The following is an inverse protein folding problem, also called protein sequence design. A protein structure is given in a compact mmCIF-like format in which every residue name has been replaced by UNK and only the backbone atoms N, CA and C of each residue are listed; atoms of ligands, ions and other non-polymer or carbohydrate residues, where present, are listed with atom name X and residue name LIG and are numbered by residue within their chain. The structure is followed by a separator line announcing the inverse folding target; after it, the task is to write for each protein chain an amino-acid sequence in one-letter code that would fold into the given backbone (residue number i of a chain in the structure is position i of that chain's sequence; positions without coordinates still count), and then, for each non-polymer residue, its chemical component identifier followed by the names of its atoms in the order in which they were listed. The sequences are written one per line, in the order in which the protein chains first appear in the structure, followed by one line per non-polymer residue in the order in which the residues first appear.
data_IF_436550964994
#
_entry.id   IF_436550964994
#
_cell.length_a   1.000
_cell.length_b   1.000
_cell.length_c   1.000
_cell.angle_alpha   90.00
_cell.angle_beta   90.00
_cell.angle_gamma   90.00
#
_symmetry.space_group_name_H-M   'P 1'
#
loop_
_entity.id
_entity.type
_entity.pdbx_description
1 polymer ?
#
# COMPACT_ATOMS: atom_id res chain seq x y z
N UNK A 1 0.85 3.23 -38.33
CA UNK A 1 -0.60 3.12 -37.36
C UNK A 1 -0.06 3.95 -36.32
N UNK A 2 -1.51 4.65 -35.69
CA UNK A 2 -1.29 6.01 -34.75
C UNK A 2 -1.25 4.67 -33.10
N UNK A 3 -0.37 5.46 -32.25
CA UNK A 3 -0.09 4.44 -31.21
C UNK A 3 -1.52 4.70 -30.22
N UNK A 4 -1.55 3.23 -29.25
CA UNK A 4 -2.78 4.05 -28.67
C UNK A 4 -2.23 4.90 -27.54
N UNK A 5 -3.27 5.76 -26.63
CA UNK A 5 -2.81 6.63 -25.71
C UNK A 5 -3.41 6.40 -24.77
N UNK A 6 -2.74 6.33 -23.15
CA UNK A 6 -3.41 6.43 -22.01
C UNK A 6 -2.65 7.49 -21.23
N UNK A 7 -3.92 8.15 -20.35
CA UNK A 7 -3.98 8.81 -19.23
C UNK A 7 -3.72 7.77 -18.18
N UNK A 8 -2.92 7.97 -17.39
CA UNK A 8 -2.84 7.32 -16.00
C UNK A 8 -3.21 8.56 -14.81
N UNK A 9 -3.96 8.60 -13.64
CA UNK A 9 -3.79 9.44 -12.77
C UNK A 9 -3.59 8.82 -11.12
N UNK A 10 -2.05 9.53 -10.90
CA UNK A 10 -1.60 8.76 -9.91
C UNK A 10 -0.08 8.48 -10.21
N UNK A 11 0.91 8.87 -9.19
CA UNK A 11 2.04 8.65 -9.65
C UNK A 11 2.92 7.63 -8.43
N UNK A 12 1.58 6.62 -8.06
CA UNK A 12 2.75 5.75 -7.00
C UNK A 12 3.02 4.67 -7.92
N UNK A 13 3.08 3.32 -6.57
CA UNK A 13 3.44 2.17 -7.72
C UNK A 13 2.37 1.40 -8.30
N UNK A 14 1.06 1.79 -7.98
CA UNK A 14 0.31 1.31 -8.96
C UNK A 14 0.16 2.13 -10.71
N UNK A 15 0.10 3.18 -10.38
CA UNK A 15 0.36 3.85 -11.55
C UNK A 15 1.20 3.99 -12.20
N UNK A 16 3.20 3.89 -11.57
CA UNK A 16 4.27 3.96 -12.67
C UNK A 16 4.57 2.32 -12.96
N UNK A 17 3.57 1.00 -12.22
CA UNK A 17 3.93 -0.07 -12.31
C UNK A 17 3.04 -0.13 -13.98
N UNK A 18 1.73 0.34 -14.14
CA UNK A 18 1.04 0.62 -14.86
C UNK A 18 1.62 1.25 -16.80
N UNK A 19 2.55 1.89 -15.89
CA UNK A 19 3.19 3.16 -16.93
C UNK A 19 3.99 2.49 -17.82
N UNK A 20 4.89 1.73 -16.77
CA UNK A 20 6.04 1.24 -17.51
C UNK A 20 5.26 -0.41 -18.14
N UNK A 21 4.45 -0.87 -18.17
CA UNK A 21 4.15 -1.86 -18.63
C UNK A 21 3.36 -1.47 -20.03
N UNK A 22 3.04 -0.59 -20.28
CA UNK A 22 1.36 0.16 -21.15
C UNK A 22 2.77 0.84 -22.27
N UNK A 23 3.61 1.13 -21.77
CA UNK A 23 4.83 1.96 -22.43
C UNK A 23 5.82 0.28 -23.22
N UNK A 24 5.93 -0.60 -22.47
CA UNK A 24 6.51 -1.87 -23.10
C UNK A 24 5.49 -2.63 -24.16
N UNK A 25 4.32 -2.26 -24.24
CA UNK A 25 3.31 -2.63 -24.86
C UNK A 25 2.73 -1.36 -26.24
N UNK A 26 3.72 -0.65 -26.38
CA UNK A 26 3.58 0.10 -27.05
C UNK A 26 2.26 1.62 -27.36
N UNK A 27 2.20 1.96 -25.77
CA UNK A 27 1.14 3.02 -25.29
C UNK A 27 2.16 4.61 -25.37
N UNK A 28 1.12 4.92 -25.50
CA UNK A 28 2.11 6.24 -25.81
C UNK A 28 1.68 6.86 -24.13
N UNK A 29 2.17 7.33 -22.82
CA UNK A 29 1.47 7.39 -22.06
C UNK A 29 1.75 8.99 -21.10
N UNK A 30 0.69 9.57 -20.83
CA UNK A 30 1.01 10.63 -19.71
C UNK A 30 1.03 10.64 -18.50
N UNK A 31 1.30 10.45 -17.09
CA UNK A 31 1.16 10.31 -15.96
C UNK A 31 0.61 12.02 -15.37
N UNK A 32 -0.60 11.93 -14.89
CA UNK A 32 -0.97 13.12 -13.63
C UNK A 32 -0.86 12.95 -12.26
N UNK A 33 -0.34 14.29 -11.68
CA UNK A 33 0.24 13.63 -10.16
C UNK A 33 -0.02 15.05 -9.90
N UNK A 34 -1.05 14.82 -8.43
CA UNK A 34 -1.81 15.79 -7.54
C UNK A 34 -0.46 16.74 -7.28
N UNK A 35 0.56 15.84 -6.33
CA UNK A 35 1.65 16.63 -5.85
C UNK A 35 2.57 17.24 -6.81
N UNK A 36 3.36 18.54 -6.54
CA UNK A 36 4.02 19.41 -7.05
C UNK A 36 5.38 18.93 -7.97
N UNK A 37 5.88 17.88 -7.16
CA UNK A 37 6.87 16.60 -7.60
C UNK A 37 6.58 15.58 -6.78
N UNK A 38 7.64 14.54 -7.14
CA UNK A 38 7.55 13.28 -7.06
C UNK A 38 7.37 13.01 -5.23
N UNK A 39 6.95 12.79 -4.64
CA UNK A 39 7.11 12.11 -3.08
C UNK A 39 7.75 10.43 -2.43
N UNK A 40 8.78 10.63 -2.39
CA UNK A 40 9.36 9.71 -2.03
C UNK A 40 9.44 9.23 -0.03
N UNK A 41 8.04 9.63 -0.17
CA UNK A 41 7.87 9.01 1.39
C UNK A 41 7.10 7.65 1.61
N UNK A 42 6.98 7.08 2.78
CA UNK A 42 6.15 6.32 2.88
C UNK A 42 7.04 5.17 4.21
N UNK A 43 5.56 4.22 4.59
CA UNK A 43 6.49 3.11 5.40
C UNK A 43 7.00 1.61 4.61
N UNK A 44 7.54 0.83 5.38
CA UNK A 44 7.89 -0.70 4.80
C UNK A 44 6.39 -1.18 4.15
N UNK A 45 6.91 -1.73 2.65
CA UNK A 45 6.00 -2.93 2.16
C UNK A 45 7.09 -3.90 1.72
N UNK A 46 5.65 -5.06 1.73
CA UNK A 46 6.53 -6.37 0.99
C UNK A 46 6.09 -6.52 -0.24
N UNK A 47 6.90 -6.80 -0.93
CA UNK A 47 6.79 -7.50 -2.49
C UNK A 47 6.72 -8.73 -2.27
N UNK A 48 5.62 -10.11 -2.50
CA UNK A 48 5.30 -10.88 -2.08
C UNK A 48 4.89 -11.83 -3.85
N UNK A 49 4.79 -12.92 -3.61
CA UNK A 49 4.09 -14.28 -4.60
C UNK A 49 4.87 -13.61 -5.84
N UNK A 50 3.71 -13.71 -6.87
CA UNK A 50 3.98 -13.18 -8.40
C UNK A 50 4.49 -12.03 -8.50
N UNK A 51 4.56 -10.70 -7.42
CA UNK A 51 5.03 -9.61 -7.92
C UNK A 51 6.54 -9.50 -8.00
N UNK A 52 7.21 -10.43 -7.17
CA UNK A 52 8.66 -10.62 -7.27
C UNK A 52 8.74 -11.10 -8.74
N UNK A 53 8.34 -11.81 -9.19
CA UNK A 53 8.05 -12.17 -10.99
C UNK A 53 7.97 -10.91 -11.93
N UNK A 54 7.17 -10.34 -11.48
CA UNK A 54 6.94 -8.81 -12.40
C UNK A 54 8.32 -7.66 -11.92
N UNK A 55 8.81 -7.87 -10.87
CA UNK A 55 10.11 -7.63 -10.42
C UNK A 55 11.03 -7.93 -11.72
N UNK A 56 11.08 -9.20 -11.72
CA UNK A 56 12.31 -10.17 -12.18
C UNK A 56 11.36 -9.54 -13.69
N UNK A 57 10.75 -9.66 -14.58
CA UNK A 57 10.45 -9.37 -15.75
C UNK A 57 10.62 -7.78 -16.11
N UNK A 58 10.71 -6.83 -15.33
CA UNK A 58 11.05 -5.51 -15.39
C UNK A 58 12.65 -5.56 -15.47
N UNK A 59 13.14 -6.47 -15.13
CA UNK A 59 14.77 -6.26 -14.61
C UNK A 59 14.72 -5.11 -13.42
N UNK A 60 13.93 -5.33 -12.38
CA UNK A 60 13.91 -4.61 -11.82
C UNK A 60 14.20 -5.02 -10.34
N UNK A 61 14.15 -6.23 -10.08
CA UNK A 61 14.65 -7.35 -8.54
C UNK A 61 15.25 -6.73 -8.15
N UNK A 62 16.85 -6.59 -9.02
CA UNK A 62 18.28 -6.69 -8.22
C UNK A 62 18.36 -5.03 -7.28
N UNK A 63 17.59 -3.96 -7.86
CA UNK A 63 17.77 -2.45 -7.51
C UNK A 63 17.02 -2.40 -6.32
N UNK A 64 15.52 -3.26 -6.56
CA UNK A 64 14.83 -3.31 -5.33
C UNK A 64 15.41 -3.89 -4.10
N UNK A 65 15.88 -5.51 -4.62
CA UNK A 65 16.62 -5.78 -3.16
C UNK A 65 17.71 -4.91 -2.42
N UNK A 66 18.25 -4.24 -3.45
CA UNK A 66 19.73 -3.72 -2.84
C UNK A 66 18.87 -2.64 -1.75
N UNK A 67 17.46 -2.10 -2.16
CA UNK A 67 17.30 -1.28 -1.22
C UNK A 67 16.26 -1.96 0.18
N UNK A 68 16.00 -2.74 0.48
CA UNK A 68 16.26 -3.88 1.75
C UNK A 68 16.01 -2.64 2.49
N UNK A 69 15.11 -2.78 3.62
CA UNK A 69 14.58 -2.54 4.95
C UNK A 69 16.25 -3.10 5.68
N UNK A 70 16.58 -4.02 5.45
CA UNK A 70 17.66 -4.94 6.45
C UNK A 70 16.90 -5.60 7.63
N UNK A 71 15.51 -5.51 7.57
CA UNK A 71 14.83 -5.60 8.90
C UNK A 71 14.54 -7.64 8.90
N UNK A 72 15.22 -7.80 10.02
CA UNK A 72 15.58 -9.30 10.64
C UNK A 72 14.69 -9.76 10.97
N UNK A 73 13.25 -9.77 11.39
CA UNK A 73 12.32 -10.27 11.95
C UNK A 73 11.63 -9.22 13.06
N UNK A 74 10.21 -10.14 13.37
CA UNK A 74 9.61 -8.99 14.35
C UNK A 74 9.72 -9.49 15.49
N UNK A 75 10.02 -8.74 16.92
CA UNK A 75 9.45 -9.04 18.12
C UNK A 75 8.29 -8.15 18.70
N UNK A 76 7.68 -8.75 19.50
CA UNK A 76 6.91 -8.56 20.75
C UNK A 76 7.53 -8.15 21.65
N UNK A 77 7.40 -7.24 22.24
CA UNK A 77 8.26 -6.52 23.61
C UNK A 77 6.71 -5.99 24.36
N UNK A 78 7.17 -5.81 25.67
CA UNK A 78 6.18 -5.83 27.16
C UNK A 78 6.97 -4.15 26.80
N UNK A 79 6.04 -3.40 28.14
CA UNK A 79 6.22 -1.74 28.53
C UNK A 79 7.58 -1.65 28.73
N UNK A 80 8.61 -2.20 29.08
CA UNK A 80 9.68 -2.38 29.56
C UNK A 80 10.64 -2.76 28.14
N UNK A 81 9.79 -3.11 27.02
CA UNK A 81 10.64 -3.15 25.87
C UNK A 81 11.77 -4.80 25.97
N UNK A 82 11.15 -5.12 26.92
CA UNK A 82 11.14 -6.84 26.95
C UNK A 82 10.53 -7.91 26.04
N UNK A 83 11.79 -8.69 25.24
CA UNK A 83 11.37 -9.30 24.38
C UNK A 83 9.78 -10.34 25.03
N UNK A 84 8.87 -10.62 24.19
CA UNK A 84 7.53 -11.58 24.59
C UNK A 84 7.61 -12.18 23.86
N UNK A 85 7.53 -12.40 22.85
CA UNK A 85 7.47 -13.37 21.64
C UNK A 85 8.29 -12.98 20.28
N UNK A 86 9.04 -13.95 19.73
CA UNK A 86 9.67 -13.44 18.71
C UNK A 86 8.72 -14.28 16.99
N UNK A 87 9.22 -13.60 16.20
CA UNK A 87 8.82 -14.07 14.61
C UNK A 87 10.05 -13.63 13.85
N UNK A 88 10.63 -15.01 13.69
CA UNK A 88 11.78 -14.54 13.19
C UNK A 88 11.77 -14.78 11.57
N UNK A 89 12.63 -13.68 10.97
CA UNK A 89 12.34 -13.67 9.00
C UNK A 89 13.42 -14.74 9.00
N UNK A 90 12.61 -16.32 8.06
CA UNK A 90 12.81 -17.53 7.63
C UNK A 90 13.02 -17.37 6.43
N UNK A 91 12.72 -16.03 5.69
CA UNK A 91 12.81 -16.36 3.81
C UNK A 91 11.22 -16.98 3.59
N UNK A 92 10.37 -17.82 4.81
CA UNK A 92 9.47 -18.67 4.43
C UNK A 92 7.99 -18.39 4.15
N UNK A 93 7.81 -17.30 4.68
CA UNK A 93 6.57 -16.47 4.19
C UNK A 93 6.13 -15.67 6.04
N UNK A 94 6.98 -15.68 6.92
CA UNK A 94 6.79 -15.15 7.73
C UNK A 94 6.06 -13.55 7.47
N UNK A 95 6.26 -12.96 8.86
CA UNK A 95 5.49 -11.71 9.23
C UNK A 95 6.37 -10.51 8.42
N UNK A 96 7.60 -11.27 8.30
CA UNK A 96 8.90 -10.07 7.18
C UNK A 96 9.13 -11.18 6.20
N UNK A 97 9.45 -10.14 5.14
CA UNK A 97 8.85 -10.56 3.56
C UNK A 97 10.80 -10.95 2.98
N UNK A 98 10.99 -11.74 2.48
CA UNK A 98 12.24 -11.57 1.88
C UNK A 98 12.39 -10.95 1.45
N UNK A 99 11.92 -10.06 0.41
CA UNK A 99 11.43 -8.76 0.15
C UNK A 99 10.95 -7.36 0.18
N UNK A 100 10.97 -6.55 1.42
CA UNK A 100 10.93 -5.85 1.98
C UNK A 100 11.49 -4.45 1.89
N UNK A 101 10.67 -3.39 1.40
CA UNK A 101 11.33 -2.21 0.84
C UNK A 101 10.47 -0.80 1.78
N UNK A 102 10.78 0.53 1.86
CA UNK A 102 10.07 1.48 1.62
C UNK A 102 9.71 1.92 0.84
N UNK A 103 8.23 1.95 0.57
CA UNK A 103 7.06 2.30 -0.50
C UNK A 103 7.37 3.69 -1.40
N UNK A 104 8.42 4.41 -1.02
CA UNK A 104 9.10 5.51 -1.12
C UNK A 104 10.12 5.01 -2.59
N UNK A 105 10.75 4.29 -2.01
CA UNK A 105 11.59 3.50 -2.54
C UNK A 105 11.64 2.53 -3.60
N UNK A 106 10.44 2.08 -3.53
CA UNK A 106 9.73 1.02 -4.81
C UNK A 106 9.76 1.89 -5.38
N UNK A 107 8.80 3.04 -5.61
CA UNK A 107 7.89 4.05 -6.48
C UNK A 107 9.14 4.40 -6.86
N UNK A 108 10.29 5.23 -5.75
CA UNK A 108 11.12 5.82 -7.07
C UNK A 108 12.21 4.70 -7.55
N UNK A 109 12.40 3.49 -7.72
CA UNK A 109 13.02 2.75 -8.47
C UNK A 109 12.33 2.62 -9.93
N UNK A 110 10.94 2.79 -9.56
CA UNK A 110 9.93 2.37 -10.45
C UNK A 110 10.11 3.28 -11.80
N UNK A 111 10.30 4.49 -10.74
CA UNK A 111 10.25 6.14 -12.06
C UNK A 111 11.32 6.11 -12.78
N UNK A 112 12.65 5.72 -12.16
CA UNK A 112 13.57 5.95 -12.27
C UNK A 112 14.06 4.80 -13.45
N UNK A 113 13.57 4.52 -13.55
CA UNK A 113 13.72 3.43 -14.67
C UNK A 113 12.53 3.00 -16.11
N UNK A 114 11.84 3.96 -15.63
CA UNK A 114 10.62 4.39 -16.71
C UNK A 114 11.09 4.44 -18.06
N UNK A 115 10.68 4.73 -19.19
CA UNK A 115 11.41 5.40 -20.66
C UNK A 115 10.91 6.97 -20.39
N UNK A 116 12.00 7.13 -21.27
CA UNK A 116 12.07 9.04 -20.80
C UNK A 116 11.25 9.00 -21.64
N UNK A 117 10.12 8.78 -22.14
CA UNK A 117 9.21 9.42 -23.36
C UNK A 117 7.38 9.14 -22.80
N UNK A 118 7.78 8.75 -21.13
CA UNK A 118 6.85 9.33 -20.44
C UNK A 118 6.72 10.73 -19.75
N UNK A 119 5.02 11.14 -20.37
CA UNK A 119 5.11 12.34 -19.73
C UNK A 119 4.51 12.98 -18.41
N UNK A 120 5.10 13.45 -17.70
CA UNK A 120 4.27 13.88 -16.74
C UNK A 120 4.14 15.45 -15.71
N UNK A 121 2.30 15.00 -15.59
CA UNK A 121 1.98 16.39 -15.36
C UNK A 121 2.00 16.25 -14.42
N UNK A 122 3.04 17.07 -13.05
CA UNK A 122 2.61 17.74 -11.72
C UNK A 122 1.62 18.53 -11.36
N UNK A 123 1.14 18.25 -10.17
CA UNK A 123 0.68 19.13 -9.35
C UNK A 123 -0.75 19.11 -10.11
N UNK A 124 -1.36 18.86 -10.53
CA UNK A 124 -2.88 18.79 -11.24
C UNK A 124 -3.78 17.31 -10.83
N UNK A 125 -5.08 17.79 -11.02
CA UNK A 125 -5.61 16.82 -10.57
C UNK A 125 -6.68 16.56 -11.96
N UNK A 126 -7.70 15.64 -12.01
CA UNK A 126 -8.51 15.26 -13.02
C UNK A 126 -9.49 15.82 -12.50
N UNK A 127 -10.53 16.87 -13.22
CA UNK A 127 -11.66 17.53 -12.36
C UNK A 127 -13.21 16.85 -13.02
N UNK A 128 -12.84 16.52 -14.37
CA UNK A 128 -13.92 15.86 -15.15
C UNK A 128 -13.53 14.84 -16.28
N UNK A 129 -14.60 13.75 -16.20
CA UNK A 129 -14.04 12.36 -17.18
C UNK A 129 -15.30 12.28 -18.09
N UNK A 130 -14.99 12.79 -19.23
CA UNK A 130 -16.14 12.22 -20.25
C UNK A 130 -15.65 11.12 -21.55
N UNK A 131 -16.46 9.97 -20.66
CA UNK A 131 -16.26 8.97 -21.38
C UNK A 131 -16.88 8.79 -23.24
N UNK A 132 -16.25 8.72 -23.80
CA UNK A 132 -16.97 8.87 -25.68
C UNK A 132 -16.92 7.81 -26.42
N UNK A 133 -17.60 7.81 -27.17
CA UNK A 133 -17.11 6.37 -28.14
C UNK A 133 -16.26 5.53 -28.67
N UNK A 134 -14.94 6.61 -29.01
CA UNK A 134 -13.81 6.20 -29.68
C UNK A 134 -12.66 6.91 -28.50
N UNK A 135 -13.20 6.75 -27.14
CA UNK A 135 -12.05 7.14 -26.26
C UNK A 135 -12.35 8.19 -24.72
N UNK A 136 -11.72 8.27 -23.96
CA UNK A 136 -11.93 9.35 -22.93
C UNK A 136 -11.49 10.92 -23.10
N UNK A 137 -11.96 11.74 -22.82
CA UNK A 137 -11.25 12.90 -22.68
C UNK A 137 -11.49 13.48 -20.90
N UNK A 138 -10.36 13.57 -20.74
CA UNK A 138 -10.14 14.00 -19.38
C UNK A 138 -9.70 15.88 -19.42
N UNK A 139 -10.40 16.26 -18.74
CA UNK A 139 -10.22 18.05 -17.81
C UNK A 139 -9.55 17.50 -16.72
N UNK A 140 -8.28 18.32 -16.79
CA UNK A 140 -8.22 18.40 -15.73
C UNK A 140 -8.40 19.77 -14.48
N UNK A 141 -7.86 20.22 -13.16
CA UNK A 141 -8.28 21.48 -12.61
C UNK A 141 -7.71 22.43 -12.87
N UNK A 142 -6.21 22.28 -13.32
CA UNK A 142 -5.37 23.28 -14.12
C UNK A 142 -6.32 23.73 -15.43
N UNK A 143 -6.99 23.17 -16.21
CA UNK A 143 -7.91 23.38 -17.59
C UNK A 143 -7.30 22.58 -18.76
N UNK A 144 -5.94 21.57 -18.39
CA UNK A 144 -5.70 20.85 -19.28
C UNK A 144 -7.07 20.10 -20.30
N UNK A 145 -6.63 19.68 -21.38
CA UNK A 145 -7.64 18.27 -22.06
C UNK A 145 -6.98 17.87 -22.72
N UNK A 146 -7.00 16.85 -22.28
CA UNK A 146 -6.16 15.34 -22.95
C UNK A 146 -7.60 14.21 -23.11
N UNK A 147 -7.32 13.63 -24.71
CA UNK A 147 -7.67 12.66 -24.90
C UNK A 147 -7.04 11.50 -25.30
N UNK A 148 -7.81 10.34 -24.47
CA UNK A 148 -7.03 9.06 -24.71
C UNK A 148 -7.58 7.48 -24.94
N UNK A 149 -7.16 6.83 -25.53
CA UNK A 149 -7.82 5.45 -25.64
C UNK A 149 -8.25 5.01 -24.36
N UNK A 150 -7.60 4.76 -22.97
CA UNK A 150 -7.50 4.71 -21.76
C UNK A 150 -6.88 5.81 -21.05
N UNK A 151 -7.93 5.75 -19.69
CA UNK A 151 -7.92 6.59 -18.56
C UNK A 151 -7.60 5.14 -17.51
N UNK A 152 -6.55 5.31 -17.16
CA UNK A 152 -6.45 4.41 -15.04
C UNK A 152 -6.15 5.13 -14.16
N UNK A 153 -6.72 4.91 -13.23
CA UNK A 153 -6.80 5.76 -11.98
C UNK A 153 -6.22 4.84 -10.85
N UNK A 154 -5.47 5.77 -10.34
CA UNK A 154 -4.64 4.73 -9.70
C UNK A 154 -3.73 6.32 -8.50
N UNK A 155 -5.34 6.48 -7.92
CA UNK A 155 -5.13 7.96 -7.23
C UNK A 155 -4.94 7.58 -5.67
N UNK A 156 -4.81 6.05 -5.25
CA UNK A 156 -4.85 5.51 -3.70
C UNK A 156 -6.56 5.93 -2.99
N UNK A 157 -6.79 5.06 -1.90
CA UNK A 157 -7.77 5.02 -1.23
C UNK A 157 -8.77 6.26 -1.32
N UNK A 158 -8.01 7.36 -1.49
CA UNK A 158 -8.82 8.37 -1.25
C UNK A 158 -9.39 9.26 -2.89
N UNK A 159 -9.19 8.52 -3.55
CA UNK A 159 -9.66 8.66 -5.09
C UNK A 159 -10.65 9.69 -5.04
N UNK A 160 -10.52 10.67 -5.96
CA UNK A 160 -11.53 11.57 -6.72
C UNK A 160 -11.96 11.32 -7.71
N UNK A 161 -10.98 11.25 -8.99
CA UNK A 161 -11.72 10.47 -9.80
C UNK A 161 -12.35 9.35 -9.96
N UNK A 162 -12.23 8.19 -8.74
CA UNK A 162 -13.23 7.38 -8.70
C UNK A 162 -15.25 7.88 -8.67
N UNK A 163 -15.48 8.83 -8.09
CA UNK A 163 -16.12 8.93 -7.36
C UNK A 163 -16.96 10.02 -8.76
N UNK A 164 -16.15 10.28 -9.48
CA UNK A 164 -16.66 10.95 -10.89
C UNK A 164 -16.78 10.05 -12.26
N UNK A 165 -17.02 8.91 -12.17
CA UNK A 165 -16.72 7.57 -12.93
C UNK A 165 -18.10 6.50 -12.24
N UNK A 166 -17.85 6.43 -11.02
CA UNK A 166 -18.50 5.72 -10.27
C UNK A 166 -19.32 5.38 -9.45
N UNK A 167 -20.90 5.40 -9.23
CA UNK A 167 -22.14 5.78 -8.32
C UNK A 167 -21.78 5.02 -7.33
N UNK A 168 -21.95 5.99 -5.98
CA UNK A 168 -22.22 5.80 -4.46
C UNK A 168 -22.33 3.65 -4.41
N UNK A 169 -23.68 3.87 -5.08
CA UNK A 169 -24.07 1.83 -4.60
C UNK A 169 -22.81 1.07 -5.27
N UNK A 170 -22.16 0.97 -6.19
CA UNK A 170 -20.63 0.76 -6.52
C UNK A 170 -19.88 0.29 -5.87
N UNK A 171 -19.69 1.13 -5.12
CA UNK A 171 -18.59 1.76 -3.82
C UNK A 171 -18.80 1.65 -2.36
N UNK A 172 -18.17 0.50 -1.96
CA UNK A 172 -18.47 0.53 -0.56
C UNK A 172 -16.81 0.76 0.45
N UNK A 173 -16.75 2.10 0.67
CA UNK A 173 -15.89 2.38 1.74
C UNK A 173 -15.70 2.12 2.91
N UNK A 174 -15.30 1.10 3.25
CA UNK A 174 -15.57 0.66 5.11
C UNK A 174 -14.45 1.06 5.83
N UNK A 175 -14.64 1.86 6.90
CA UNK A 175 -13.96 2.34 7.92
C UNK A 175 -13.60 0.76 8.40
N UNK A 176 -12.15 0.86 9.47
CA UNK A 176 -11.60 -0.30 10.08
C UNK A 176 -11.45 0.27 11.41
N UNK A 177 -11.76 1.58 11.78
CA UNK A 177 -11.85 2.35 12.98
C UNK A 177 -10.89 1.97 13.65
N UNK A 178 -9.61 2.41 12.78
CA UNK A 178 -7.78 2.66 13.42
C UNK A 178 -7.08 3.68 12.72
N UNK A 179 -6.59 4.59 13.44
CA UNK A 179 -6.28 5.40 13.04
C UNK A 179 -4.53 5.20 13.55
N UNK A 180 -3.39 5.48 12.33
CA UNK A 180 -2.05 5.40 12.42
C UNK A 180 -1.45 6.77 12.44
N UNK A 181 -0.51 6.79 12.61
CA UNK A 181 0.72 8.03 12.69
C UNK A 181 1.91 7.57 12.83
N UNK A 182 2.38 8.03 11.41
CA UNK A 182 3.78 7.78 10.53
C UNK A 182 4.68 8.78 10.39
N UNK A 183 6.11 8.44 10.79
CA UNK A 183 7.16 9.17 10.82
C UNK A 183 8.11 8.72 11.23
N UNK A 184 9.53 9.23 10.84
CA UNK A 184 11.25 9.05 10.66
C UNK A 184 11.40 9.31 11.89
N UNK A 185 12.11 8.54 12.79
CA UNK A 185 12.66 9.17 13.88
C UNK A 185 14.19 8.56 14.37
N UNK A 186 14.81 9.05 14.62
CA UNK A 186 16.72 9.09 14.64
C UNK A 186 17.26 7.51 15.46
N UNK A 187 17.79 6.87 15.21
CA UNK A 187 18.16 5.74 15.61
C UNK A 187 18.76 5.98 16.65
N UNK A 188 18.75 4.94 17.52
CA UNK A 188 19.46 5.12 18.82
C UNK A 188 20.43 3.74 19.11
N UNK A 189 21.49 3.74 19.69
CA UNK A 189 22.78 3.08 20.17
C UNK A 189 21.63 1.06 20.33
N UNK A 190 20.73 1.44 21.43
CA UNK A 190 19.34 0.15 21.66
C UNK A 190 18.82 0.21 20.78
N UNK A 191 18.97 0.53 19.63
CA UNK A 191 17.93 0.13 18.31
C UNK A 191 18.74 -1.22 17.13
N UNK A 192 18.03 -2.01 17.27
CA UNK A 192 18.53 -3.81 17.08
C UNK A 192 17.75 -3.69 15.11
N UNK A 193 18.08 -4.46 14.44
CA UNK A 193 17.77 -4.74 12.90
C UNK A 193 16.02 -5.46 13.17
N UNK A 194 15.08 -5.42 14.10
CA UNK A 194 14.16 -6.45 13.83
C UNK A 194 12.89 -5.12 14.42
N UNK A 195 11.82 -5.31 14.06
CA UNK A 195 10.38 -4.91 13.84
C UNK A 195 10.20 -5.11 15.67
N UNK A 196 10.36 -3.71 16.50
CA UNK A 196 9.63 -4.10 17.41
C UNK A 196 8.40 -3.51 17.87
N UNK A 197 7.30 -4.08 18.26
CA UNK A 197 5.95 -4.12 18.49
C UNK A 197 5.37 -3.94 19.36
N UNK A 198 5.43 -3.11 20.59
CA UNK A 198 4.62 -2.85 21.68
C UNK A 198 3.04 -3.10 21.47
N UNK A 199 2.60 -3.55 22.09
CA UNK A 199 0.78 -3.31 22.28
C UNK A 199 0.42 -3.16 23.80
N UNK A 200 -0.07 -2.08 24.22
CA UNK A 200 -0.84 -1.27 25.39
C UNK A 200 -2.17 -1.48 25.26
N UNK A 201 -3.14 -1.22 26.54
CA UNK A 201 -4.50 -0.84 26.80
C UNK A 201 -4.42 -0.09 26.40
N UNK A 202 -6.17 -0.10 26.23
CA UNK A 202 -7.00 1.60 25.59
C UNK A 202 -6.89 1.26 24.27
N UNK A 203 -6.71 0.00 23.00
CA UNK A 203 -6.18 -0.06 21.89
C UNK A 203 -4.82 0.48 21.13
N UNK A 204 -3.92 0.97 21.90
CA UNK A 204 -3.07 1.29 21.58
C UNK A 204 -1.55 0.17 21.10
N UNK A 205 -0.68 0.58 19.74
CA UNK A 205 0.14 0.17 19.60
C UNK A 205 1.44 0.68 19.09
N UNK A 206 2.46 0.24 19.28
CA UNK A 206 3.93 1.19 19.01
C UNK A 206 4.75 0.68 18.47
N UNK A 207 5.22 0.53 17.08
CA UNK A 207 5.97 0.11 16.32
C UNK A 207 6.90 0.70 15.99
N UNK A 208 8.34 -0.09 15.99
CA UNK A 208 9.55 0.91 16.20
C UNK A 208 10.28 -0.19 14.52
N UNK A 209 10.39 0.04 13.52
CA UNK A 209 11.17 -0.26 12.13
C UNK A 209 12.63 0.07 11.92
N UNK A 210 13.31 -0.65 11.69
CA UNK A 210 14.63 -0.34 10.78
C UNK A 210 14.04 0.37 9.50
N UNK A 211 15.12 1.09 8.74
CA UNK A 211 15.28 1.32 7.36
C UNK A 211 16.97 1.82 7.01
N UNK A 212 17.08 1.49 5.52
CA UNK A 212 18.53 1.26 5.71
C UNK A 212 19.00 2.70 5.26
N UNK A 213 18.72 3.23 5.61
CA UNK A 213 19.36 4.95 5.70
C UNK A 213 19.57 5.14 7.45
N UNK A 214 19.50 4.57 8.34
CA UNK A 214 19.85 4.68 9.56
C UNK A 214 19.20 5.59 10.81
N UNK A 215 18.00 5.37 10.34
CA UNK A 215 17.33 5.92 10.66
C UNK A 215 15.85 4.85 11.24
N UNK A 216 14.72 5.11 12.10
CA UNK A 216 13.64 4.21 13.00
C UNK A 216 12.25 4.66 12.24
N UNK A 217 11.31 4.07 11.27
CA UNK A 217 10.04 4.52 10.94
C UNK A 217 9.09 3.99 11.96
N UNK A 218 8.64 5.05 12.88
CA UNK A 218 7.83 4.35 14.10
C UNK A 218 6.54 5.01 13.40
N UNK A 219 5.90 4.01 14.62
CA UNK A 219 4.29 4.01 14.06
C UNK A 219 3.22 4.24 15.19
N UNK A 220 2.63 4.79 15.55
CA UNK A 220 1.34 5.25 16.41
C UNK A 220 -0.09 4.23 15.92
N UNK A 221 -0.27 3.22 16.89
CA UNK A 221 -1.57 3.00 15.88
C UNK A 221 -2.57 2.49 17.42
N UNK A 222 -3.44 3.44 16.79
CA UNK A 222 -4.64 3.00 17.75
C UNK A 222 -6.29 3.00 16.83
N UNK A 223 -7.20 1.84 17.94
CA UNK A 223 -8.65 1.73 17.93
C UNK A 223 -9.21 2.13 19.42
N UNK A 224 -10.53 3.01 19.16
CA UNK A 224 -10.83 3.27 18.12
C UNK A 224 -10.00 4.37 17.68
N UNK A 225 -10.15 4.56 16.28
CA UNK A 225 -9.56 5.78 15.27
C UNK A 225 -10.35 7.48 15.84
N UNK A 226 -9.71 8.30 15.72
CA UNK A 226 -10.13 9.28 15.80
C UNK A 226 -10.84 10.15 14.48
N UNK A 227 -11.61 10.95 13.83
CA UNK A 227 -11.60 11.66 12.93
C UNK A 227 -10.16 12.59 12.86
N UNK A 228 -9.27 12.45 11.91
CA UNK A 228 -8.26 13.14 11.76
C UNK A 228 -8.03 13.37 10.19
N UNK A 229 -9.29 13.82 9.73
CA UNK A 229 -9.21 14.01 8.25
C UNK A 229 -9.29 15.90 8.20
N UNK A 230 -8.91 16.53 7.60
CA UNK A 230 -8.62 17.90 7.65
C UNK A 230 -7.76 18.72 8.72
N UNK A 231 -7.18 17.78 9.94
CA UNK A 231 -6.84 18.06 10.73
C UNK A 231 -5.02 18.77 10.56
N UNK A 232 -5.07 19.86 11.38
CA UNK A 232 -3.36 20.44 10.96
C UNK A 232 -2.35 18.78 11.91
N UNK A 233 -1.46 18.91 10.76
CA UNK A 233 -0.13 18.58 11.87
C UNK A 233 -0.05 18.71 13.44
N UNK A 234 -0.08 20.05 13.82
CA UNK A 234 -0.02 20.19 15.44
C UNK A 234 -0.96 19.40 16.14
N UNK A 235 -2.62 19.68 15.84
CA UNK A 235 -3.56 19.21 16.17
C UNK A 235 -3.33 17.76 16.34
N UNK A 236 -2.89 17.17 15.10
CA UNK A 236 -2.96 15.70 14.87
C UNK A 236 -1.65 15.37 16.38
N UNK A 237 -0.57 16.03 16.55
CA UNK A 237 0.22 15.59 16.81
C UNK A 237 0.11 15.71 18.91
N UNK A 238 -1.00 17.00 18.93
CA UNK A 238 -1.45 16.86 20.44
C UNK A 238 -2.29 15.75 20.87
N UNK A 239 -3.12 15.24 19.74
CA UNK A 239 -4.50 14.20 19.68
C UNK A 239 -3.33 13.08 20.66
N UNK A 240 -2.60 12.82 19.05
CA UNK A 240 -1.56 11.35 19.77
C UNK A 240 -0.79 11.77 21.12
N UNK A 241 -0.35 13.26 21.43
CA UNK A 241 0.19 13.13 22.73
C UNK A 241 -0.45 12.87 23.60
N UNK A 242 -1.55 13.41 23.57
CA UNK A 242 -2.96 12.71 24.99
C UNK A 242 -2.64 11.70 24.99
N UNK A 243 -3.43 11.21 23.79
CA UNK A 243 -3.72 9.25 24.13
C UNK A 243 -2.60 8.09 24.42
N UNK A 244 -0.98 8.95 23.91
CA UNK A 244 0.46 8.42 24.30
C UNK A 244 0.64 8.66 25.37
N UNK A 245 0.27 9.42 26.04
CA UNK A 245 0.60 9.90 27.63
C UNK A 245 1.46 9.16 28.32
N UNK A 246 0.73 7.75 28.54
CA UNK A 246 0.69 6.77 29.62
C UNK A 246 0.88 5.26 29.31
N UNK A 247 1.04 5.67 27.79
CA UNK A 247 1.05 3.89 26.98
C UNK A 247 2.45 3.39 27.36
N UNK A 248 3.76 3.71 27.82
CA UNK A 248 5.07 3.50 28.17
C UNK A 248 5.93 3.50 26.72
N UNK A 249 7.05 2.42 27.45
CA UNK A 249 7.87 2.02 26.44
C UNK A 249 8.92 2.97 25.43
N UNK A 250 8.46 3.11 24.34
CA UNK A 250 9.00 4.50 23.49
C UNK A 250 8.47 5.50 23.07
N UNK A 251 6.94 5.93 23.71
CA UNK A 251 5.98 6.85 23.00
C UNK A 251 6.45 7.62 23.48
N UNK A 252 7.45 8.32 24.69
CA UNK A 252 7.62 9.65 24.93
C UNK A 252 8.77 9.97 23.81
N UNK A 253 10.06 8.93 23.53
CA UNK A 253 10.74 9.10 22.67
C UNK A 253 10.30 9.73 21.12
N UNK A 254 9.21 8.99 20.53
CA UNK A 254 8.29 9.14 19.27
C UNK A 254 7.94 10.30 19.44
N UNK A 255 7.35 10.70 20.29
CA UNK A 255 6.13 11.28 20.85
C UNK A 255 7.19 13.02 20.63
N UNK A 256 7.73 13.40 21.01
CA UNK A 256 9.30 14.10 21.23
C UNK A 256 9.89 14.71 19.43
N UNK A 257 10.07 13.24 18.95
CA UNK A 257 10.79 13.08 17.75
C UNK A 257 10.12 13.65 16.74
N UNK A 258 8.68 13.06 16.67
CA UNK A 258 7.51 13.61 15.70
C UNK A 258 7.37 15.04 15.89
N UNK A 259 7.67 15.77 16.65
CA UNK A 259 7.11 16.61 17.02
C UNK A 259 8.37 17.63 15.74
N UNK A 260 9.62 17.09 15.22
CA UNK A 260 10.56 17.50 14.54
C UNK A 260 10.72 16.70 12.92
N UNK A 261 10.27 15.78 13.08
CA UNK A 261 10.21 14.58 12.22
C UNK A 261 9.46 15.36 10.78
N UNK A 262 10.13 15.17 9.70
CA UNK A 262 9.79 16.32 8.01
C UNK A 262 8.79 15.40 7.84
N UNK A 263 8.28 14.24 7.98
CA UNK A 263 7.84 13.44 7.47
C UNK A 263 6.24 12.34 7.73
N UNK A 264 5.76 13.22 8.82
CA UNK A 264 4.96 12.82 9.99
C UNK A 264 3.22 12.67 8.72
N UNK A 265 2.81 11.66 8.73
CA UNK A 265 1.82 11.65 8.09
C UNK A 265 0.33 11.11 9.04
N UNK A 266 -0.60 10.87 8.77
CA UNK A 266 -2.12 10.46 9.15
C UNK A 266 -2.34 9.23 8.17
N UNK A 267 -2.87 8.06 8.67
CA UNK A 267 -4.18 7.23 7.80
C UNK A 267 -5.22 6.89 9.13
N UNK A 268 -6.32 7.04 8.32
CA UNK A 268 -7.48 6.15 8.61
C UNK A 268 -7.54 4.76 7.91
N UNK A 269 -7.76 3.83 8.45
CA UNK A 269 -7.84 2.97 7.73
C UNK A 269 -8.89 2.40 7.23
N UNK A 270 -9.15 2.15 5.86
CA UNK A 270 -10.42 2.11 5.35
C UNK A 270 -9.74 1.04 4.26
N UNK A 271 -11.17 0.03 3.59
CA UNK A 271 -10.87 -0.47 2.57
C UNK A 271 -11.54 0.28 1.64
N UNK A 272 -11.73 -0.07 0.33
CA UNK A 272 -12.43 0.29 -0.47
C UNK A 272 -12.49 -1.29 -1.94
N UNK A 273 -14.32 -1.44 -1.70
CA UNK A 273 -14.45 -2.84 -2.25
C UNK A 273 -15.14 -1.73 -3.78
N UNK A 274 -15.07 -2.31 -4.51
CA UNK A 274 -16.42 -1.83 -6.05
C UNK A 274 -16.37 -3.57 -6.45
N UNK A 275 -17.88 -3.37 -7.25
CA UNK A 275 -18.98 -4.29 -7.92
C UNK A 275 -18.11 -4.40 -9.33
N UNK A 276 -17.56 -3.39 -9.76
CA UNK A 276 -16.52 -3.70 -10.93
C UNK A 276 -15.12 -2.46 -10.54
N UNK A 277 -14.58 -2.74 -11.95
CA UNK A 277 -13.25 -1.50 -11.68
C UNK A 277 -12.98 -1.32 -12.97
N UNK A 278 -13.82 -0.95 -13.91
CA UNK A 278 -13.81 -0.34 -15.37
C UNK A 278 -15.37 -0.31 -15.29
N UNK A 279 -15.08 0.80 -16.17
CA UNK A 279 -16.46 1.64 -17.12
C UNK A 279 -16.18 1.94 -18.30
N UNK A 280 -16.66 1.67 -19.55
CA UNK A 280 -15.93 1.99 -20.87
C UNK A 280 -14.41 2.05 -21.03
N UNK A 281 -13.86 3.50 -21.28
CA UNK A 281 -12.55 3.60 -21.58
C UNK A 281 -11.70 4.27 -19.83
N UNK A 282 -12.61 3.53 -18.88
CA UNK A 282 -11.65 3.75 -17.85
C UNK A 282 -11.56 2.63 -16.96
N UNK A 283 -10.23 2.84 -16.41
CA UNK A 283 -9.99 1.52 -15.18
C UNK A 283 -9.30 1.73 -14.00
N UNK A 284 -9.89 1.58 -13.14
CA UNK A 284 -9.21 1.85 -11.83
C UNK A 284 -7.54 0.92 -11.74
N UNK A 285 -7.06 1.26 -10.85
CA UNK A 285 -6.03 0.32 -10.20
C UNK A 285 -5.65 0.46 -8.66
N UNK A 286 -4.50 -0.20 -8.51
CA UNK A 286 -4.38 0.00 -6.97
C UNK A 286 -5.23 0.19 -5.55
N UNK A 287 -4.80 0.79 -4.53
CA UNK A 287 -6.30 1.21 -3.51
C UNK A 287 -7.28 1.82 -4.16
N UNK A 288 -7.20 2.72 -5.19
CA UNK A 288 -8.10 3.30 -6.08
C UNK A 288 -9.58 2.79 -6.27
N UNK A 289 -9.19 1.11 -6.15
CA UNK A 289 -9.81 0.26 -6.93
C UNK A 289 -10.38 -0.47 -5.79
N UNK A 290 -9.07 -1.24 -4.97
CA UNK A 290 -9.30 -2.26 -3.50
C UNK A 290 -8.65 -1.88 -2.78
N UNK A 291 -8.64 -0.71 -1.94
CA UNK A 291 -7.58 -0.78 -1.13
C UNK A 291 -7.67 -1.84 0.08
N UNK A 292 -6.53 -2.23 0.33
CA UNK A 292 -6.49 -3.38 1.44
C UNK A 292 -6.08 -3.14 2.76
N UNK A 293 -5.49 -2.54 2.60
CA UNK A 293 -4.94 -1.62 4.01
C UNK A 293 -4.05 -2.11 4.95
N UNK A 294 -2.98 -2.02 5.32
CA UNK A 294 -1.64 -2.55 6.09
C UNK A 294 -1.87 -4.04 6.88
N UNK A 295 -3.55 -3.65 7.71
CA UNK A 295 -3.99 -5.03 8.08
C UNK A 295 -3.86 -6.32 7.42
N UNK A 296 -4.52 -6.16 6.26
CA UNK A 296 -4.83 -7.03 4.95
C UNK A 296 -3.31 -7.45 4.47
N UNK A 297 -2.34 -6.76 4.41
CA UNK A 297 -0.94 -6.91 3.66
C UNK A 297 -1.19 -7.09 1.86
N UNK A 298 -0.10 -7.45 1.42
CA UNK A 298 -0.10 -7.28 0.08
C UNK A 298 -0.48 -6.12 -0.91
N UNK A 299 -0.86 -4.88 -0.61
CA UNK A 299 -1.17 -3.52 -1.12
C UNK A 299 0.04 -3.67 -2.45
N UNK A 300 1.22 -3.47 -1.99
CA UNK A 300 2.19 -3.11 -2.98
C UNK A 300 2.44 -3.95 -4.27
N UNK A 301 1.83 -5.50 -3.63
CA UNK A 301 2.40 -6.86 -4.73
C UNK A 301 1.14 -6.70 -5.59
N UNK A 302 -0.20 -6.34 -4.97
CA UNK A 302 -1.32 -6.10 -5.65
C UNK A 302 -1.42 -4.99 -6.52
N UNK A 303 -0.56 -3.87 -6.57
CA UNK A 303 -0.33 -2.67 -7.32
C UNK A 303 0.93 -2.65 -8.39
N UNK A 304 1.69 -3.60 -7.93
CA UNK A 304 2.60 -4.24 -8.96
C UNK A 304 1.82 -4.88 -10.14
N UNK A 305 1.24 -6.01 -10.00
CA UNK A 305 0.42 -6.71 -10.53
C UNK A 305 -0.44 -6.35 -11.05
N UNK A 306 -1.26 -5.60 -10.93
CA UNK A 306 -2.05 -4.57 -11.77
C UNK A 306 -1.45 -3.95 -12.72
N UNK A 307 -0.70 -3.74 -12.52
CA UNK A 307 0.40 -2.82 -14.74
C UNK A 307 0.26 -4.08 -15.30
N UNK A 308 1.00 -5.11 -14.99
CA UNK A 308 1.36 -6.13 -15.39
C UNK A 308 0.15 -6.59 -16.12
N UNK A 309 -0.65 -7.51 -15.31
CA UNK A 309 -1.99 -8.33 -15.75
C UNK A 309 -3.00 -7.26 -16.80
N UNK A 310 -2.84 -5.84 -16.26
CA UNK A 310 -3.89 -5.06 -17.24
C UNK A 310 -3.10 -4.99 -18.50
N UNK A 311 -1.85 -4.53 -18.86
CA UNK A 311 -0.89 -4.13 -20.10
C UNK A 311 -1.14 -5.95 -20.87
N UNK A 312 -0.87 -7.01 -20.63
CA UNK A 312 -1.14 -8.17 -21.23
C UNK A 312 -2.55 -8.53 -21.69
N UNK A 313 -3.33 -7.55 -20.69
CA UNK A 313 -4.95 -8.05 -21.47
C UNK A 313 -5.15 -7.35 -22.12
N UNK A 314 -4.85 -5.87 -22.30
CA UNK A 314 -4.63 -5.20 -23.46
C UNK A 314 -4.09 -5.25 -24.85
N UNK A 315 -3.04 -6.01 -24.59
CA UNK A 315 -2.05 -6.67 -25.91
C UNK A 315 -2.79 -7.96 -26.05
N UNK A 316 -3.29 -8.46 -25.52
CA UNK A 316 -4.17 -9.98 -25.81
C UNK A 316 -5.63 -9.55 -26.93
N UNK A 317 -6.13 -8.99 -27.19
CA UNK A 317 -7.23 -8.16 -27.80
C UNK A 317 -7.44 -6.69 -28.21
N UNK A 318 -7.93 -6.61 -29.18
CA UNK A 318 -8.32 -5.14 -29.83
C UNK A 318 -9.99 -4.82 -29.15
N UNK A 319 -10.43 -6.15 -28.57
CA UNK A 319 -11.67 -5.87 -27.51
C UNK A 319 -11.37 -5.23 -26.56
N UNK A 320 -11.82 -4.03 -26.11
CA UNK A 320 -11.16 -2.87 -24.99
C UNK A 320 -12.14 -3.88 -23.54
N UNK A 321 -13.68 -3.84 -23.89
CA UNK A 321 -14.38 -4.02 -22.55
C UNK A 321 -13.86 -5.84 -22.38
N UNK A 322 -13.64 -6.76 -23.00
CA UNK A 322 -13.30 -7.80 -22.86
C UNK A 322 -11.64 -7.84 -22.41
N UNK A 323 -10.95 -6.85 -22.80
CA UNK A 323 -9.33 -7.06 -21.84
C UNK A 323 -9.94 -6.20 -20.39
N UNK A 324 -11.08 -5.42 -20.06
CA UNK A 324 -10.52 -5.10 -18.96
C UNK A 324 -11.55 -5.74 -17.96
N UNK A 325 -12.34 -6.38 -18.46
CA UNK A 325 -13.39 -7.66 -17.50
C UNK A 325 -12.26 -8.86 -17.45
N UNK A 326 -11.40 -8.97 -18.41
CA UNK A 326 -10.25 -10.41 -18.33
C UNK A 326 -8.93 -9.80 -16.82
N UNK A 327 -8.90 -8.87 -17.18
CA UNK A 327 -8.34 -7.97 -15.89
C UNK A 327 -8.83 -8.28 -14.46
N UNK A 328 -10.36 -7.71 -14.47
CA UNK A 328 -10.83 -7.83 -13.01
C UNK A 328 -10.93 -9.37 -12.96
N UNK A 329 -11.34 -9.75 -13.56
CA UNK A 329 -11.15 -11.60 -13.38
C UNK A 329 -10.31 -12.21 -12.93
N UNK A 330 -9.15 -11.97 -13.46
CA UNK A 330 -8.06 -12.07 -12.80
C UNK A 330 -7.13 -11.31 -11.57
N UNK A 331 -7.39 -10.25 -11.72
CA UNK A 331 -6.70 -9.71 -10.20
C UNK A 331 -7.97 -10.21 -9.27
N UNK A 332 -9.45 -9.88 -9.08
CA UNK A 332 -10.00 -10.13 -8.35
C UNK A 332 -10.30 -11.05 -7.43
N UNK A 333 -9.60 -12.35 -7.60
CA UNK A 333 -9.62 -13.43 -6.36
C UNK A 333 -8.37 -13.13 -5.24
N UNK A 334 -7.56 -12.48 -6.18
CA UNK A 334 -6.44 -12.07 -5.38
C UNK A 334 -6.56 -10.98 -4.00
N UNK A 335 -7.74 -10.39 -4.53
CA UNK A 335 -7.64 -8.84 -3.85
C UNK A 335 -8.95 -9.50 -2.78
N UNK A 336 -10.10 -10.52 -3.10
CA UNK A 336 -11.05 -11.03 -2.03
C UNK A 336 -10.20 -11.32 -1.23
N UNK A 337 -9.44 -12.21 -1.39
CA UNK A 337 -8.80 -13.60 -0.96
C UNK A 337 -7.92 -12.08 0.61
N UNK A 338 -6.86 -11.05 0.53
CA UNK A 338 -6.48 -9.89 0.61
C UNK A 338 -7.23 -8.95 1.85
N UNK A 339 -8.87 -8.59 1.04
CA UNK A 339 -9.60 -7.86 2.09
C UNK A 339 -10.38 -9.22 3.20
N UNK A 340 -10.39 -9.77 2.67
CA UNK A 340 -11.42 -10.82 3.56
C UNK A 340 -10.59 -11.10 5.24
N UNK A 341 -10.76 -9.64 5.97
CA UNK A 341 -10.12 -9.66 7.02
C UNK A 341 -11.51 -10.87 8.16
N UNK A 342 -10.47 -11.32 9.04
CA UNK A 342 -11.14 -12.17 9.93
C UNK A 342 -11.82 -10.89 10.72
N UNK A 343 -13.81 -11.24 11.35
CA UNK A 343 -14.20 -10.54 11.88
C UNK A 343 -13.57 -10.92 13.19
N UNK A 344 -13.72 -9.27 13.88
CA UNK A 344 -13.26 -9.15 15.24
C UNK A 344 -11.51 -8.73 15.44
N UNK A 345 -10.87 -8.93 14.32
CA UNK A 345 -9.38 -8.60 14.20
C UNK A 345 -8.94 -7.32 14.49
N UNK A 346 -9.75 -6.42 14.36
CA UNK A 346 -9.13 -4.83 14.36
C UNK A 346 -9.48 -5.40 16.31
N UNK A 347 -10.48 -5.49 16.86
CA UNK A 347 -10.89 -5.50 18.41
C UNK A 347 -9.87 -6.44 19.53
N UNK A 348 -9.14 -7.96 18.66
CA UNK A 348 -7.89 -8.55 18.76
C UNK A 348 -6.89 -7.72 18.74
N UNK A 349 -6.68 -7.16 17.88
CA UNK A 349 -5.15 -6.43 17.55
C UNK A 349 -5.17 -5.06 18.50
N UNK A 350 -6.18 -4.66 18.89
CA UNK A 350 -6.38 -3.49 19.60
C UNK A 350 -7.20 -3.61 21.43
N UNK A 351 -6.42 -4.05 22.03
CA UNK A 351 -7.00 -4.61 23.73
C UNK A 351 -7.36 -3.40 24.24
N UNK A 352 -8.87 -3.36 24.47
CA UNK A 352 -9.00 -2.36 25.40
C UNK A 352 -8.50 -2.21 26.88
N UNK A 353 -8.51 -3.53 27.23
CA UNK A 353 -8.85 -3.91 28.52
C UNK A 353 -7.26 -4.90 28.95
N UNK A 354 -7.25 -4.34 30.34
CA UNK A 354 -5.93 -5.09 30.80
C UNK A 354 -5.99 -6.67 30.69
N UNK A 355 -7.31 -7.17 30.84
CA UNK A 355 -7.59 -8.87 30.44
C UNK A 355 -7.67 -9.18 28.70
N UNK A 356 -8.25 -8.29 27.75
CA UNK A 356 -8.18 -8.57 26.58
C UNK A 356 -6.63 -8.38 26.52
N UNK A 357 -5.51 -7.72 27.10
CA UNK A 357 -4.06 -7.61 26.62
C UNK A 357 -3.38 -9.09 27.24
N UNK A 358 -3.45 -9.59 28.13
CA UNK A 358 -3.33 -10.51 28.90
C UNK A 358 -3.79 -11.73 27.57
N UNK A 359 -4.59 -11.77 27.19
CA UNK A 359 -5.17 -12.58 26.82
C UNK A 359 -4.17 -12.81 25.21
N UNK A 360 -4.49 -11.77 24.70
CA UNK A 360 -3.61 -11.26 23.34
C UNK A 360 -2.41 -12.10 23.70
N UNK A 361 -1.91 -11.91 24.59
CA UNK A 361 -0.55 -11.84 25.05
C UNK A 361 -0.42 -13.62 25.10
N UNK A 362 -1.26 -14.15 25.58
CA UNK A 362 -1.01 -15.62 25.31
C UNK A 362 -1.60 -16.37 24.34
N UNK A 363 -2.12 -15.73 23.91
CA UNK A 363 -2.80 -16.65 22.05
C UNK A 363 -1.26 -15.72 21.09
N UNK A 364 -0.36 -14.45 21.50
CA UNK A 364 0.74 -14.16 20.82
C UNK A 364 2.00 -15.23 21.28
N UNK A 365 2.38 -15.82 22.06
CA UNK A 365 3.53 -16.60 22.11
C UNK A 365 2.88 -18.26 22.03
N UNK A 366 1.68 -18.34 21.91
CA UNK A 366 0.94 -19.86 21.57
C UNK A 366 1.80 -19.82 19.94
N UNK A 367 1.15 -18.89 19.14
CA UNK A 367 1.18 -18.20 17.67
C UNK A 367 2.38 -18.38 17.27
N UNK A 368 3.59 -18.00 18.10
CA UNK A 368 4.90 -17.83 17.90
C UNK A 368 5.67 -18.82 17.78
N UNK A 369 5.02 -19.80 18.85
CA UNK A 369 5.68 -21.43 19.31
C UNK A 369 5.92 -22.08 18.24
N UNK A 370 7.40 -22.68 18.35
CA UNK A 370 7.74 -23.43 17.13
C UNK A 370 6.33 -24.65 16.78
N UNK A 371 5.66 -25.24 17.57
CA UNK A 371 4.74 -26.06 17.17
C UNK A 371 3.76 -25.82 16.18
N UNK A 372 2.73 -24.03 16.53
CA UNK A 372 2.43 -23.19 15.28
C UNK A 372 2.70 -22.52 14.49
N UNK A 373 3.93 -22.74 14.05
CA UNK A 373 5.10 -22.12 13.12
C UNK A 373 4.40 -22.07 11.85
N UNK A 374 4.11 -23.75 11.22
CA UNK A 374 3.75 -23.81 9.81
C UNK A 374 1.89 -23.34 9.56
N UNK A 375 1.31 -23.24 10.83
CA UNK A 375 -0.06 -22.40 10.76
C UNK A 375 -0.53 -20.79 10.34
N UNK A 376 0.92 -20.24 11.68
CA UNK A 376 1.08 -18.98 11.28
C UNK A 376 1.74 -18.71 9.95
N UNK A 377 2.67 -19.07 8.98
CA UNK A 377 3.33 -19.39 7.79
C UNK A 377 2.12 -19.09 6.82
N UNK A 378 1.02 -20.09 6.64
CA UNK A 378 -0.12 -20.33 6.06
C UNK A 378 -1.29 -19.23 6.03
N UNK A 379 -1.09 -18.47 7.75
CA UNK A 379 -2.18 -17.14 7.77
C UNK A 379 -1.59 -16.38 7.38
N UNK A 380 -0.07 -15.87 7.45
CA UNK A 380 1.03 -14.77 7.10
C UNK A 380 0.96 -14.76 5.59
N UNK A 381 1.20 -16.06 5.00
CA UNK A 381 0.82 -15.79 3.09
C UNK A 381 -0.28 -14.91 2.51
N UNK A 382 0.19 -13.82 2.06
CA UNK A 382 -0.82 -12.87 1.47
C UNK A 382 -0.42 -12.77 -0.10
N UNK A 383 -1.42 -12.31 -1.01
CA UNK A 383 -1.24 -12.02 -2.65
C UNK A 383 -0.59 -13.04 -2.85
N UNK A 384 -0.70 -14.63 -2.31
CA UNK A 384 0.01 -15.48 -3.09
C UNK A 384 -1.27 -16.12 -3.98
N UNK A 385 -0.56 -16.83 -5.46
CA UNK A 385 -1.59 -17.08 -6.48
C UNK A 385 -0.24 -18.33 -6.76
N UNK A 386 -0.87 -19.01 -7.22
CA UNK A 386 -0.81 -20.33 -8.71
C UNK A 386 -0.70 -20.29 -9.69
N UNK A 387 -1.92 -18.86 -9.68
CA UNK A 387 -2.03 -18.67 -11.21
C UNK A 387 -0.82 -18.30 -11.99
N UNK A 388 -0.47 -18.57 -13.07
CA UNK A 388 0.66 -18.27 -13.82
C UNK A 388 0.04 -16.99 -14.43
N UNK A 389 1.11 -15.78 -14.67
CA UNK A 389 0.90 -14.52 -14.99
C UNK A 389 0.47 -14.50 -16.37
N UNK A 390 -0.81 -13.58 -17.73
CA UNK A 390 -1.26 -14.04 -18.20
C UNK A 390 0.27 -13.64 -19.16
N UNK A 391 0.25 -14.27 -21.10
CA UNK A 391 1.07 -14.33 -21.31
C UNK A 391 0.63 -12.67 -21.96
N UNK A 392 2.16 -12.00 -22.06
CA UNK A 392 2.36 -10.86 -22.60
C UNK A 392 3.52 -10.63 -23.67
N UNK A 393 2.35 -10.22 -25.09
CA UNK A 393 3.51 -10.31 -26.16
C UNK A 393 3.61 -8.95 -26.26
N UNK A 394 5.10 -9.02 -25.93
CA UNK A 394 5.85 -7.29 -26.43
C UNK A 394 6.00 -7.24 -27.97
N UNK A 395 5.49 -6.10 -28.50
CA UNK A 395 5.64 -5.17 -29.80
C UNK A 395 6.85 -4.97 -30.31
#
# INVERSE_FOLDING_TARGET
MKNRTAVISGASIAGLSTAWWLRRTGWDVTVIERAPAFRDGGQNVDVRGAARDVLREMHLFDAVAARNTTETGTVLVDARGVVTAELPSDGSGGATAELEILRGDLARTLLDHLPDDVEFVYGDTIARVDDEVDGVTITTAGGRRLHADLLVVAEGVRSRTRALVFDESEVEERDLGVTMVFGTIPRLDRDDDRWRWHTAVRGRQIHLRPDPYGTIRAILAYSPGDDVLGTTRDETLELVRARYADAGWEAPRILDALATSPDVYVDQLQQVRMTTWHRGHVVMAGDAAWCVTPMGGGGASLALLAGRVLAAELASTDDHDAALAAYDAWMRPLVDDVQDLPRGLTAFAYPQTRAGLALRRVVDTVMTSRAFRPLTAKLTAVAETDRSLPPLTVR
#
